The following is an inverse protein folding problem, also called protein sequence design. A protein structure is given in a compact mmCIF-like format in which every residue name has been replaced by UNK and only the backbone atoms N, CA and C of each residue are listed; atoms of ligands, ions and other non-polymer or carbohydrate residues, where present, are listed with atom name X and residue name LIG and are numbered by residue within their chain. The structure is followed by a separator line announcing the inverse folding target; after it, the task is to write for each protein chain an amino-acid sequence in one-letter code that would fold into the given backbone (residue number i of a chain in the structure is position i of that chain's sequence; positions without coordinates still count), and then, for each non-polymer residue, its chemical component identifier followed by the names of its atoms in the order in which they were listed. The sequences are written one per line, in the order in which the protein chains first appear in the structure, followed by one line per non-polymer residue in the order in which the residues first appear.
data_IF_377170428354
#
_entry.id   IF_377170428354
#
_cell.length_a   1.000
_cell.length_b   1.000
_cell.length_c   1.000
_cell.angle_alpha   90.00
_cell.angle_beta   90.00
_cell.angle_gamma   90.00
#
_symmetry.space_group_name_H-M   'P 1'
#
loop_
_entity.id
_entity.type
_entity.pdbx_description
1 polymer ?
#
# COMPACT_ATOMS: atom_id res chain seq x y z
N UNK A 1 40.78 37.48 18.98
CA UNK A 1 39.80 37.29 17.44
C UNK A 1 38.72 37.99 17.41
N UNK A 2 38.15 38.97 16.37
CA UNK A 2 37.26 39.83 16.26
C UNK A 2 35.62 39.05 16.49
N UNK A 3 34.56 39.48 17.23
CA UNK A 3 33.80 38.53 17.46
C UNK A 3 33.40 38.35 15.95
N UNK A 4 33.03 39.16 15.39
CA UNK A 4 32.13 38.65 13.99
C UNK A 4 32.73 37.95 13.20
N UNK A 5 34.08 37.52 13.43
CA UNK A 5 34.86 36.85 12.18
C UNK A 5 34.70 35.55 12.94
N UNK A 6 34.68 35.10 14.19
CA UNK A 6 34.28 34.05 14.98
C UNK A 6 33.18 33.17 14.46
N UNK A 7 32.09 34.25 14.95
CA UNK A 7 30.59 33.98 14.48
C UNK A 7 30.71 33.81 12.90
N UNK A 8 30.61 34.11 11.98
CA UNK A 8 30.70 33.63 10.57
C UNK A 8 31.45 32.52 10.43
N UNK A 9 32.59 32.19 10.70
CA UNK A 9 32.85 30.61 11.19
C UNK A 9 31.82 29.11 11.70
N UNK A 10 31.22 29.98 12.31
CA UNK A 10 30.72 29.25 13.40
C UNK A 10 29.34 28.94 12.58
N UNK A 11 28.39 29.89 11.61
CA UNK A 11 27.37 29.54 11.01
C UNK A 11 28.00 29.45 9.54
N UNK A 12 28.74 29.39 8.90
CA UNK A 12 29.64 28.70 7.77
C UNK A 12 28.97 27.16 7.86
N UNK A 13 29.97 26.49 9.18
CA UNK A 13 30.29 25.13 9.62
C UNK A 13 28.69 24.67 9.46
N UNK A 14 27.75 25.47 10.35
CA UNK A 14 26.49 24.89 10.44
C UNK A 14 26.21 24.76 9.32
N UNK A 15 25.83 26.13 8.60
CA UNK A 15 25.45 26.02 6.94
C UNK A 15 25.90 24.85 6.44
N UNK A 16 26.78 24.26 6.28
CA UNK A 16 27.79 22.98 5.70
C UNK A 16 27.38 22.44 5.65
N UNK A 17 27.21 21.72 7.67
CA UNK A 17 26.74 20.38 8.03
C UNK A 17 25.21 20.12 8.20
N UNK A 18 24.09 21.66 8.24
CA UNK A 18 23.13 21.54 7.84
C UNK A 18 22.54 21.05 6.21
N UNK A 19 23.47 21.27 5.35
CA UNK A 19 22.94 21.19 4.18
C UNK A 19 23.57 19.55 3.84
N UNK A 20 24.64 19.31 3.97
CA UNK A 20 25.16 17.99 4.59
C UNK A 20 24.26 16.92 5.15
N UNK A 21 23.76 17.12 6.32
CA UNK A 21 22.52 16.88 6.50
C UNK A 21 21.08 16.05 5.94
N UNK A 22 20.79 17.19 5.07
CA UNK A 22 19.60 17.33 4.44
C UNK A 22 19.80 16.41 3.07
N UNK A 23 21.10 16.94 2.72
CA UNK A 23 21.33 15.95 1.41
C UNK A 23 21.17 14.09 1.85
N UNK A 24 21.92 13.70 2.78
CA UNK A 24 21.29 12.76 3.51
C UNK A 24 20.22 11.97 3.49
N UNK A 25 19.57 12.65 4.53
CA UNK A 25 17.80 12.59 4.57
C UNK A 25 17.23 12.45 3.56
N UNK A 26 17.63 13.57 2.27
CA UNK A 26 16.84 13.29 1.15
C UNK A 26 17.33 11.45 0.39
N UNK A 27 18.71 11.55 0.15
CA UNK A 27 19.38 10.40 -0.54
C UNK A 27 18.22 8.83 0.58
N UNK A 28 18.35 8.93 1.48
CA UNK A 28 17.71 8.09 2.71
C UNK A 28 16.33 7.88 2.18
N UNK A 29 15.16 9.04 2.20
CA UNK A 29 13.88 9.07 1.52
C UNK A 29 13.64 8.50 0.49
N UNK A 30 14.71 9.17 -0.48
CA UNK A 30 14.72 8.73 -2.01
C UNK A 30 14.56 7.20 -2.43
N UNK A 31 15.78 6.12 -1.68
CA UNK A 31 15.83 4.86 -1.53
C UNK A 31 14.80 4.01 -0.97
N UNK A 32 14.21 5.02 0.63
CA UNK A 32 13.13 4.24 0.99
C UNK A 32 11.66 4.45 0.24
N UNK A 33 11.61 5.41 -0.22
CA UNK A 33 10.32 5.63 -0.92
C UNK A 33 10.62 4.59 -2.33
N UNK A 34 11.73 4.42 -3.09
CA UNK A 34 11.95 3.16 -3.96
C UNK A 34 11.43 1.43 -3.60
N UNK A 35 12.19 1.15 -2.58
CA UNK A 35 11.66 -0.05 -2.06
C UNK A 35 10.36 0.00 -2.13
N UNK A 36 9.75 1.06 -1.04
CA UNK A 36 8.26 0.98 -0.60
C UNK A 36 7.82 1.00 -1.90
N UNK A 37 7.92 1.46 -2.75
CA UNK A 37 7.14 1.74 -4.42
C UNK A 37 7.17 0.17 -4.90
N UNK A 38 7.83 -0.52 -4.98
CA UNK A 38 8.57 -2.11 -5.98
C UNK A 38 7.53 -2.86 -4.47
N UNK A 39 8.02 -2.31 -3.16
CA UNK A 39 6.93 -3.61 -2.42
C UNK A 39 5.20 -3.47 -2.45
N UNK A 40 4.55 -2.62 -2.78
CA UNK A 40 2.99 -2.05 -2.92
C UNK A 40 3.15 -2.94 -4.35
N UNK A 41 4.23 -2.94 -5.77
CA UNK A 41 3.74 -2.79 -6.54
C UNK A 41 3.69 -4.64 -6.85
N UNK A 42 4.39 -5.16 -5.98
CA UNK A 42 4.94 -7.26 -5.22
C UNK A 42 3.68 -7.25 -4.78
N UNK A 43 3.31 -6.74 -4.13
CA UNK A 43 2.18 -7.20 -3.03
C UNK A 43 0.62 -6.75 -4.44
N UNK A 44 1.06 -6.12 -4.75
CA UNK A 44 -0.33 -5.65 -6.13
C UNK A 44 -0.32 -6.89 -7.33
N UNK A 45 0.64 -7.12 -7.22
CA UNK A 45 0.78 -8.47 -8.63
C UNK A 45 0.44 -9.78 -7.64
N UNK A 46 1.18 -9.78 -6.61
CA UNK A 46 0.52 -11.12 -5.64
C UNK A 46 -1.05 -11.37 -5.74
N UNK A 47 -1.49 -10.10 -4.86
CA UNK A 47 -2.97 -9.88 -5.12
C UNK A 47 -3.46 -10.11 -6.49
N UNK A 48 -3.30 -9.74 -7.48
CA UNK A 48 -4.12 -10.40 -8.79
C UNK A 48 -3.60 -11.72 -9.23
N UNK A 49 -2.70 -12.35 -9.26
CA UNK A 49 -1.89 -13.67 -9.13
C UNK A 49 -3.15 -14.37 -8.38
N UNK A 50 -2.92 -14.30 -7.31
CA UNK A 50 -3.70 -14.94 -6.20
C UNK A 50 -5.36 -15.18 -6.80
N UNK A 51 -5.89 -13.61 -6.93
CA UNK A 51 -7.24 -13.20 -7.05
C UNK A 51 -7.56 -13.96 -8.28
N UNK A 52 -6.97 -13.89 -9.73
CA UNK A 52 -6.99 -14.58 -10.87
C UNK A 52 -7.07 -16.30 -10.36
N UNK A 53 -6.29 -16.90 -9.38
CA UNK A 53 -6.75 -18.27 -8.84
C UNK A 53 -8.34 -18.73 -8.06
N UNK A 54 -8.04 -17.50 -7.37
CA UNK A 54 -9.86 -17.53 -6.64
C UNK A 54 -10.64 -17.29 -7.59
N UNK A 55 -10.64 -16.48 -8.59
CA UNK A 55 -11.78 -16.38 -9.86
C UNK A 55 -12.07 -17.82 -10.83
N UNK A 56 -11.08 -18.27 -10.21
CA UNK A 56 -11.23 -19.55 -11.20
C UNK A 56 -11.57 -20.76 -10.49
N UNK A 57 -10.91 -20.75 -8.93
CA UNK A 57 -11.46 -22.12 -8.10
C UNK A 57 -13.27 -21.65 -7.53
N UNK A 58 -13.53 -20.48 -7.88
CA UNK A 58 -14.89 -20.11 -7.42
C UNK A 58 -15.86 -20.01 -8.41
N UNK A 59 -15.92 -20.55 -9.92
CA UNK A 59 -16.75 -20.15 -10.60
C UNK A 59 -17.84 -20.86 -10.23
N UNK A 60 -18.36 -21.99 -9.08
CA UNK A 60 -19.42 -22.85 -8.89
C UNK A 60 -20.07 -22.15 -7.67
N UNK A 61 -19.51 -20.70 -7.28
CA UNK A 61 -19.60 -19.90 -5.90
C UNK A 61 -20.32 -19.05 -6.31
N UNK A 62 -21.49 -18.57 -5.44
CA UNK A 62 -22.67 -17.86 -5.61
C UNK A 62 -21.91 -16.00 -5.22
N UNK A 63 -22.17 -14.92 -5.21
CA UNK A 63 -21.67 -13.91 -4.22
C UNK A 63 -22.31 -14.15 -2.59
N UNK A 64 -23.38 -14.42 -2.67
CA UNK A 64 -23.60 -15.14 -1.07
C UNK A 64 -22.39 -15.88 -0.31
N UNK A 65 -22.23 -17.39 -1.30
CA UNK A 65 -21.21 -17.90 -0.80
C UNK A 65 -19.93 -17.57 -0.23
N UNK A 66 -19.39 -16.68 -1.36
CA UNK A 66 -17.93 -15.80 -1.34
C UNK A 66 -18.37 -15.03 -0.28
N UNK A 67 -19.26 -14.25 0.15
CA UNK A 67 -19.54 -13.33 1.45
C UNK A 67 -19.76 -13.72 2.66
N UNK A 68 -20.18 -15.72 2.32
CA UNK A 68 -20.24 -16.60 3.94
C UNK A 68 -18.94 -17.04 4.25
N UNK A 69 -17.81 -17.23 2.78
CA UNK A 69 -16.58 -17.55 3.64
C UNK A 69 -15.56 -15.97 3.89
N UNK A 70 -15.68 -15.51 3.57
CA UNK A 70 -15.08 -14.08 4.07
C UNK A 70 -15.94 -13.73 5.35
N UNK A 71 -16.90 -13.95 5.98
CA UNK A 71 -16.93 -13.64 7.04
C UNK A 71 -17.14 -14.94 8.01
N UNK A 72 -16.59 -16.26 7.10
CA UNK A 72 -16.38 -16.90 8.53
C UNK A 72 -14.69 -17.08 8.87
N UNK A 73 -14.10 -16.46 7.78
CA UNK A 73 -12.68 -16.14 8.12
C UNK A 73 -12.42 -15.11 9.18
N UNK A 74 -13.23 -13.95 9.20
CA UNK A 74 -13.31 -12.89 9.58
C UNK A 74 -14.78 -12.44 10.15
N UNK A 75 -15.28 -13.15 11.33
CA UNK A 75 -17.17 -12.52 11.53
C UNK A 75 -16.55 -10.89 12.04
N UNK A 76 -16.17 -9.91 12.49
CA UNK A 76 -15.86 -8.86 12.77
C UNK A 76 -15.62 -8.01 11.85
N UNK A 77 -14.92 -8.23 10.76
CA UNK A 77 -14.78 -7.58 9.67
C UNK A 77 -15.77 -6.42 8.76
N UNK A 78 -15.35 -5.38 8.26
CA UNK A 78 -16.19 -4.76 7.79
C UNK A 78 -16.73 -5.49 6.45
N UNK A 79 -17.95 -5.35 6.11
CA UNK A 79 -18.15 -6.03 4.49
C UNK A 79 -18.96 -5.05 4.17
N UNK A 80 -19.02 -4.67 3.08
CA UNK A 80 -20.02 -3.45 2.08
C UNK A 80 -20.37 -3.95 1.10
N UNK A 81 -21.60 -4.42 0.86
CA UNK A 81 -22.12 -4.86 -0.27
C UNK A 81 -23.04 -3.77 -1.05
N UNK A 82 -22.37 -3.96 -2.51
CA UNK A 82 -23.20 -3.00 -3.51
C UNK A 82 -23.82 -3.81 -4.61
N UNK A 83 -23.94 -3.42 -5.69
CA UNK A 83 -24.70 -3.98 -6.67
C UNK A 83 -23.35 -4.23 -7.56
N UNK A 84 -23.09 -5.98 -7.76
CA UNK A 84 -22.28 -6.15 -8.34
C UNK A 84 -20.37 -5.93 -7.41
N UNK A 85 -20.86 -5.46 -6.57
CA UNK A 85 -19.53 -5.81 -5.79
C UNK A 85 -19.73 -5.84 -4.11
N UNK A 86 -18.68 -6.52 -3.44
CA UNK A 86 -18.54 -6.46 -2.44
C UNK A 86 -17.11 -5.89 -1.68
N UNK A 87 -17.01 -5.23 -0.72
CA UNK A 87 -15.78 -4.88 -0.24
C UNK A 87 -15.58 -5.32 1.38
N UNK A 88 -14.22 -5.85 1.36
CA UNK A 88 -13.68 -6.21 2.46
C UNK A 88 -12.03 -6.00 2.67
N UNK A 89 -12.41 -5.46 3.81
CA UNK A 89 -10.96 -4.70 4.38
C UNK A 89 -10.03 -4.24 3.21
N UNK A 90 -10.77 -3.00 2.38
CA UNK A 90 -10.08 -2.33 1.41
C UNK A 90 -10.09 -3.50 -0.09
N UNK A 91 -10.13 -4.28 0.07
CA UNK A 91 -10.02 -5.52 -1.20
C UNK A 91 -11.70 -5.45 -1.91
N UNK A 92 -11.68 -4.92 -3.34
CA UNK A 92 -13.01 -5.08 -3.85
C UNK A 92 -13.12 -6.19 -4.79
N UNK A 93 -13.64 -7.16 -4.68
CA UNK A 93 -14.79 -8.21 -5.24
C UNK A 93 -15.75 -7.93 -5.62
N UNK A 94 -15.53 -7.97 -7.04
CA UNK A 94 -16.69 -7.66 -8.21
C UNK A 94 -17.35 -9.36 -9.06
N UNK A 95 -18.74 -8.83 -9.07
CA UNK A 95 -19.34 -9.95 -9.48
C UNK A 95 -20.06 -9.68 -10.70
N UNK A 96 -20.37 -10.48 -11.43
CA UNK A 96 -21.44 -10.19 -12.74
C UNK A 96 -22.17 -11.60 -12.73
N UNK A 97 -23.61 -11.42 -13.16
CA UNK A 97 -24.38 -12.97 -12.79
C UNK A 97 -24.06 -13.31 -11.82
N UNK A 98 -24.25 -13.06 -10.49
CA UNK A 98 -24.22 -13.58 -9.11
C UNK A 98 -22.59 -14.47 -8.96
N UNK A 99 -21.34 -13.97 -10.23
CA UNK A 99 -20.37 -15.25 -10.28
C UNK A 99 -19.20 -14.47 -9.91
N UNK A 100 -18.13 -14.75 -9.26
CA UNK A 100 -16.93 -13.77 -8.91
C UNK A 100 -16.41 -13.67 -10.38
N UNK A 101 -15.54 -12.06 -10.68
CA UNK A 101 -15.17 -12.16 -12.29
C UNK A 101 -13.92 -11.22 -11.46
N UNK A 102 -13.70 -10.72 -10.69
CA UNK A 102 -12.35 -10.00 -10.45
C UNK A 102 -12.00 -9.45 -8.61
N UNK A 103 -10.76 -9.69 -8.29
CA UNK A 103 -10.32 -9.47 -7.05
C UNK A 103 -9.44 -8.54 -7.45
N UNK A 104 -9.39 -7.04 -6.61
CA UNK A 104 -8.94 -5.64 -6.92
C UNK A 104 -8.37 -5.01 -5.72
#
# INVERSE_FOLDING_TARGET
MNRWKFAFFVCLFLLMGTNVWWFYVTLDQAVSYTYLGQSYDEKKQVIQELGRLLVNGSKGYSKKDIVHLLRQSRPDALIVEENGLVIYENIEFRFADDKLVAIE
#
